data_IF_947551385186
#
_entry.id   IF_947551385186
#
_cell.length_a   1.000
_cell.length_b   1.000
_cell.length_c   1.000
_cell.angle_alpha   90.00
_cell.angle_beta   90.00
_cell.angle_gamma   90.00
#
_symmetry.space_group_name_H-M   'P 1'
#
loop_
_entity.id
_entity.type
_entity.pdbx_description
1 polymer ?
#
# COMPACT_ATOMS: atom_id res chain seq x y z
N UNK A 1 34.11 -1.23 -14.09
CA UNK A 1 33.11 0.01 -13.29
C UNK A 1 33.88 -0.29 -12.10
N UNK A 2 34.86 -1.24 -11.02
CA UNK A 2 35.44 -0.44 -10.20
C UNK A 2 34.01 -1.26 -8.69
N UNK A 3 33.67 -2.50 -9.54
CA UNK A 3 32.51 -2.48 -8.36
C UNK A 3 33.11 -3.15 -7.03
N UNK A 4 32.25 -2.34 -6.34
CA UNK A 4 32.80 -2.73 -4.25
C UNK A 4 32.77 -3.71 -3.75
N UNK A 5 31.26 -3.63 -4.27
CA UNK A 5 29.78 -4.44 -3.42
C UNK A 5 28.93 -5.09 -4.57
N UNK A 6 28.51 -6.78 -4.46
CA UNK A 6 27.91 -7.46 -5.05
C UNK A 6 26.43 -8.02 -4.34
N UNK A 7 25.62 -7.10 -4.67
CA UNK A 7 24.13 -7.48 -4.19
C UNK A 7 22.90 -8.35 -4.88
N UNK A 8 22.83 -9.44 -4.50
CA UNK A 8 21.97 -10.44 -5.66
C UNK A 8 20.89 -10.94 -4.85
N UNK A 9 20.17 -11.86 -5.61
CA UNK A 9 19.46 -12.85 -4.77
C UNK A 9 20.19 -14.10 -4.39
N UNK A 10 19.38 -14.72 -3.21
CA UNK A 10 20.04 -15.48 -2.76
C UNK A 10 20.27 -17.21 -3.55
N UNK A 11 19.28 -17.38 -4.55
CA UNK A 11 19.31 -18.41 -5.35
C UNK A 11 20.94 -18.42 -6.46
N UNK A 12 21.91 -17.11 -6.31
CA UNK A 12 22.83 -17.46 -6.67
C UNK A 12 24.62 -18.02 -5.68
N UNK A 13 23.90 -17.83 -4.67
CA UNK A 13 24.91 -18.57 -3.64
C UNK A 13 25.46 -19.70 -3.92
N UNK A 14 25.00 -20.63 -4.84
CA UNK A 14 25.43 -22.16 -4.86
C UNK A 14 26.21 -21.62 -6.23
N UNK A 15 26.42 -20.64 -6.91
CA UNK A 15 27.18 -20.31 -8.20
C UNK A 15 28.92 -19.58 -7.63
N UNK A 16 28.17 -18.98 -6.22
CA UNK A 16 29.55 -18.30 -5.67
C UNK A 16 31.55 -18.89 -5.61
N UNK A 17 31.11 -20.34 -5.56
CA UNK A 17 32.26 -20.81 -5.93
C UNK A 17 33.31 -20.26 -7.28
N UNK A 18 32.26 -20.44 -8.09
CA UNK A 18 32.36 -20.51 -9.74
C UNK A 18 33.43 -19.11 -9.67
N UNK A 19 32.31 -17.85 -9.46
CA UNK A 19 32.56 -16.53 -9.23
C UNK A 19 34.19 -15.99 -8.83
N UNK A 20 34.62 -17.09 -7.35
CA UNK A 20 35.69 -16.79 -6.63
C UNK A 20 36.69 -16.95 -7.82
N UNK A 21 37.20 -18.24 -8.04
CA UNK A 21 37.79 -19.46 -9.00
C UNK A 21 37.84 -18.09 -10.17
N UNK A 22 37.15 -17.51 -10.63
CA UNK A 22 37.55 -16.42 -11.83
C UNK A 22 38.08 -15.34 -11.51
N UNK A 23 37.80 -14.77 -10.17
CA UNK A 23 38.41 -13.20 -9.79
C UNK A 23 40.22 -13.63 -9.28
N UNK A 24 40.20 -15.20 -8.48
CA UNK A 24 41.49 -16.11 -8.27
C UNK A 24 42.43 -15.93 -9.74
N UNK A 25 41.87 -16.60 -10.33
CA UNK A 25 42.31 -16.77 -12.04
C UNK A 25 42.39 -15.21 -12.49
N UNK A 26 42.13 -14.16 -12.83
CA UNK A 26 42.31 -13.15 -12.86
C UNK A 26 43.29 -12.40 -12.24
N UNK A 27 43.88 -13.07 -10.48
CA UNK A 27 44.75 -12.19 -10.27
C UNK A 27 44.36 -11.25 -8.93
N UNK A 28 43.34 -11.34 -8.61
CA UNK A 28 42.26 -10.64 -7.62
C UNK A 28 42.79 -10.96 -6.37
N UNK A 29 42.84 -9.98 -4.69
CA UNK A 29 43.17 -10.45 -4.03
C UNK A 29 42.02 -10.98 -3.36
N UNK A 30 42.44 -12.14 -2.88
CA UNK A 30 42.02 -13.15 -2.52
C UNK A 30 42.00 -13.24 -0.80
N UNK A 31 42.64 -12.27 -0.13
CA UNK A 31 43.00 -12.36 1.09
C UNK A 31 41.27 -11.84 2.28
N UNK A 32 40.60 -11.14 1.48
CA UNK A 32 39.13 -10.69 2.11
C UNK A 32 38.43 -11.87 2.20
N UNK A 33 38.56 -12.81 1.43
CA UNK A 33 37.29 -13.99 0.69
C UNK A 33 36.99 -14.36 2.46
N UNK A 34 36.37 -14.27 3.28
CA UNK A 34 35.42 -14.80 4.60
C UNK A 34 35.64 -16.41 4.11
N UNK A 35 36.24 -16.99 4.96
CA UNK A 35 36.27 -18.50 4.99
C UNK A 35 34.75 -18.91 5.55
N UNK A 36 33.64 -18.37 5.38
CA UNK A 36 32.38 -19.08 5.55
C UNK A 36 32.02 -19.91 5.09
N UNK A 37 32.30 -19.56 3.47
CA UNK A 37 31.40 -20.00 2.44
C UNK A 37 32.31 -20.45 1.53
N UNK A 38 33.43 -20.78 1.51
CA UNK A 38 34.76 -21.86 0.72
C UNK A 38 35.77 -22.79 1.23
N UNK A 39 34.91 -23.44 2.30
CA UNK A 39 35.97 -24.88 2.28
C UNK A 39 35.13 -25.92 1.30
N UNK A 40 35.33 -26.02 0.15
CA UNK A 40 35.07 -27.51 -0.44
C UNK A 40 36.10 -27.28 -2.21
N UNK A 41 37.08 -27.78 -1.92
CA UNK A 41 37.98 -28.43 -2.93
C UNK A 41 38.92 -27.15 -3.47
N UNK A 42 39.95 -26.49 -2.64
CA UNK A 42 41.39 -26.39 -3.50
C UNK A 42 41.69 -27.44 -3.74
N UNK A 43 41.76 -27.57 -5.49
CA UNK A 43 42.96 -28.41 -6.65
C UNK A 43 43.25 -27.34 -7.16
N UNK A 44 45.08 -27.75 -7.00
CA UNK A 44 45.98 -27.10 -7.50
C UNK A 44 45.83 -27.42 -8.68
N UNK A 45 45.58 -26.49 -10.28
CA UNK A 45 45.69 -26.42 -11.06
C UNK A 45 45.65 -25.41 -11.84
N UNK A 46 46.70 -24.61 -12.02
CA UNK A 46 47.08 -23.50 -13.05
C UNK A 46 48.62 -23.73 -13.54
N UNK A 47 49.03 -24.53 -14.24
CA UNK A 47 50.19 -24.85 -14.87
C UNK A 47 49.98 -24.47 -16.17
N UNK A 48 49.54 -23.76 -17.35
CA UNK A 48 48.87 -23.79 -18.63
C UNK A 48 49.29 -22.54 -19.00
N UNK A 49 50.03 -22.05 -20.08
CA UNK A 49 50.53 -21.37 -20.77
C UNK A 49 49.24 -20.42 -20.91
N UNK A 50 48.80 -19.29 -20.35
CA UNK A 50 46.99 -18.46 -20.81
C UNK A 50 48.07 -17.92 -22.36
N UNK A 51 46.81 -17.62 -23.10
CA UNK A 51 46.70 -17.03 -23.85
C UNK A 51 47.38 -15.48 -23.84
N UNK A 52 47.33 -14.43 -24.59
CA UNK A 52 48.05 -13.13 -24.26
C UNK A 52 47.10 -12.44 -23.70
N UNK A 53 45.40 -12.59 -24.31
CA UNK A 53 44.61 -11.86 -23.72
C UNK A 53 44.15 -12.08 -22.52
N UNK A 54 44.40 -13.28 -22.05
CA UNK A 54 44.23 -14.11 -20.62
C UNK A 54 44.87 -13.31 -19.45
N UNK A 55 46.35 -13.11 -20.01
CA UNK A 55 47.66 -12.67 -19.56
C UNK A 55 47.60 -10.96 -19.39
N UNK A 56 46.78 -10.37 -20.26
CA UNK A 56 46.59 -8.89 -20.59
C UNK A 56 45.82 -8.69 -19.04
N UNK A 57 44.42 -8.96 -19.18
CA UNK A 57 43.77 -8.57 -18.51
C UNK A 57 44.11 -9.41 -16.55
N UNK A 58 44.46 -10.59 -16.62
CA UNK A 58 45.43 -10.58 -15.41
C UNK A 58 46.32 -9.46 -15.04
N UNK A 59 46.88 -8.99 -15.77
CA UNK A 59 48.01 -7.89 -15.41
C UNK A 59 46.77 -6.59 -15.08
N UNK A 60 46.03 -6.28 -15.43
CA UNK A 60 44.79 -5.14 -14.96
C UNK A 60 44.28 -5.50 -13.76
N UNK A 61 44.17 -6.75 -13.71
CA UNK A 61 43.17 -6.72 -12.53
C UNK A 61 44.28 -7.21 -11.50
N UNK A 62 45.46 -7.72 -11.45
CA UNK A 62 46.48 -8.03 -10.17
C UNK A 62 46.14 -6.74 -9.22
N UNK A 63 46.30 -7.39 -7.92
CA UNK A 63 46.06 -6.70 -6.39
C UNK A 63 45.04 -5.53 -6.42
N UNK A 64 43.61 -5.88 -7.02
CA UNK A 64 42.58 -5.64 -7.06
C UNK A 64 42.01 -6.47 -5.59
N UNK A 65 41.46 -5.48 -4.93
CA UNK A 65 40.39 -6.08 -4.06
C UNK A 65 39.58 -6.66 -4.71
N UNK A 66 39.22 -8.04 -3.80
CA UNK A 66 37.89 -9.08 -4.41
C UNK A 66 36.30 -7.84 -3.64
N UNK A 67 35.35 -7.70 -4.69
CA UNK A 67 34.09 -7.44 -4.12
C UNK A 67 33.40 -8.21 -3.15
N UNK A 68 33.24 -7.42 -2.26
CA UNK A 68 31.60 -7.72 -1.00
C UNK A 68 30.79 -8.53 -1.75
N UNK A 69 30.42 -9.57 -1.35
CA UNK A 69 29.40 -10.24 -2.00
C UNK A 69 28.33 -10.34 -0.60
N UNK A 70 27.23 -10.04 -1.09
CA UNK A 70 25.44 -9.39 -0.04
C UNK A 70 24.80 -10.76 -1.17
N UNK A 71 23.87 -11.51 -0.33
CA UNK A 71 22.56 -11.59 -0.66
C UNK A 71 21.25 -11.42 0.18
N UNK A 72 20.46 -10.71 -1.07
CA UNK A 72 19.11 -10.54 -0.19
C UNK A 72 18.33 -12.00 -0.10
N UNK A 73 17.21 -11.97 0.65
CA UNK A 73 16.87 -13.03 1.00
C UNK A 73 15.47 -13.54 0.15
N UNK A 74 15.11 -14.42 -0.42
CA UNK A 74 13.94 -14.74 -0.91
C UNK A 74 12.63 -14.21 -0.40
N UNK A 75 11.32 -13.53 -1.39
CA UNK A 75 10.33 -12.77 -0.99
C UNK A 75 9.34 -14.47 -1.23
N UNK A 76 9.12 -14.89 0.08
CA UNK A 76 8.30 -15.91 -0.36
C UNK A 76 6.32 -15.59 0.19
N UNK A 77 5.82 -16.44 -0.86
CA UNK A 77 4.38 -15.92 -0.87
C UNK A 77 3.57 -16.05 0.55
N UNK A 78 2.66 -15.30 0.67
CA UNK A 78 2.10 -15.08 1.89
C UNK A 78 1.99 -16.24 3.12
N UNK A 79 1.75 -17.59 2.82
CA UNK A 79 1.93 -18.16 3.39
C UNK A 79 3.23 -18.53 4.06
N UNK A 80 4.60 -17.93 3.54
CA UNK A 80 5.57 -18.48 3.50
C UNK A 80 6.54 -20.01 3.14
N UNK A 81 5.43 -20.92 2.75
CA UNK A 81 5.76 -21.82 2.28
C UNK A 81 6.63 -22.23 1.20
N UNK A 82 6.63 -21.07 -0.04
CA UNK A 82 7.53 -21.34 -1.39
C UNK A 82 7.68 -19.81 -1.69
N UNK A 83 8.83 -19.67 -2.32
CA UNK A 83 9.15 -18.52 -3.01
C UNK A 83 7.91 -17.68 -4.50
N UNK A 84 7.43 -16.66 -4.01
CA UNK A 84 6.74 -15.79 -4.54
C UNK A 84 6.39 -15.78 -6.09
N UNK A 85 5.42 -16.05 -6.61
CA UNK A 85 5.45 -16.24 -8.20
C UNK A 85 4.33 -15.88 -9.14
N UNK A 86 4.13 -15.82 -10.00
CA UNK A 86 3.26 -15.09 -10.64
C UNK A 86 1.79 -15.85 -10.83
N UNK A 87 1.87 -17.18 -10.24
CA UNK A 87 0.35 -18.24 -10.00
C UNK A 87 0.47 -17.80 -7.91
N UNK A 88 1.24 -17.55 -7.64
CA UNK A 88 0.92 -16.56 -6.17
C UNK A 88 0.68 -15.34 -5.45
N UNK A 89 0.59 -15.23 -7.26
CA UNK A 89 0.27 -13.45 -7.00
C UNK A 89 0.92 -12.29 -7.52
N UNK A 90 2.38 -12.71 -7.67
CA UNK A 90 3.38 -11.72 -8.11
C UNK A 90 3.00 -11.10 -9.26
N UNK A 91 2.56 -9.40 -9.36
CA UNK A 91 2.29 -8.43 -10.15
C UNK A 91 3.23 -7.93 -10.52
N UNK A 92 3.27 -7.63 -11.97
CA UNK A 92 4.20 -6.59 -12.23
C UNK A 92 4.13 -4.97 -11.50
N UNK A 93 5.38 -4.36 -11.45
CA UNK A 93 5.34 -3.12 -10.57
C UNK A 93 4.62 -2.10 -10.92
N UNK A 94 4.05 -2.21 -12.35
CA UNK A 94 3.30 -1.26 -12.90
C UNK A 94 1.88 -1.11 -12.85
N UNK A 95 1.94 -2.63 -12.44
CA UNK A 95 0.13 -2.81 -12.11
C UNK A 95 0.15 -2.40 -10.91
N UNK A 96 1.10 -2.55 -9.81
CA UNK A 96 0.47 -1.55 -8.86
C UNK A 96 0.58 -0.27 -8.43
N UNK A 97 1.06 0.11 -9.81
CA UNK A 97 0.73 1.60 -10.18
C UNK A 97 -0.75 2.14 -10.56
N UNK A 98 -0.88 1.04 -11.62
CA UNK A 98 -2.21 1.00 -12.17
C UNK A 98 -3.10 1.26 -11.22
N UNK A 99 -3.45 0.42 -10.37
CA UNK A 99 -3.88 -0.12 -9.05
C UNK A 99 -3.99 1.27 -8.08
N UNK A 100 -3.23 2.11 -8.26
CA UNK A 100 -3.34 3.40 -7.40
C UNK A 100 -2.61 3.23 -6.33
N UNK A 101 -1.39 2.33 -6.25
CA UNK A 101 -0.09 2.34 -5.08
C UNK A 101 0.81 3.63 -5.58
N UNK A 102 1.07 3.69 -4.62
CA UNK A 102 2.19 4.96 -4.52
C UNK A 102 3.83 4.85 -4.41
N UNK A 103 4.61 5.27 -4.95
CA UNK A 103 5.86 4.62 -5.35
C UNK A 103 6.49 4.91 -4.55
N UNK A 104 6.57 5.40 -3.31
CA UNK A 104 7.33 5.35 -1.99
C UNK A 104 6.35 4.57 -1.20
N UNK A 105 5.49 4.06 -1.02
CA UNK A 105 5.18 3.25 -0.62
C UNK A 105 5.57 2.07 -0.78
N UNK A 106 5.61 1.66 -2.18
CA UNK A 106 6.04 0.49 -2.65
C UNK A 106 7.89 -0.23 -1.85
N UNK A 107 8.38 1.16 -2.10
CA UNK A 107 9.79 1.24 -1.80
C UNK A 107 9.81 0.97 -0.20
N UNK A 108 9.05 1.71 0.51
CA UNK A 108 9.05 1.30 1.88
C UNK A 108 8.91 -0.19 2.33
N UNK A 109 7.71 -0.17 1.44
CA UNK A 109 7.02 -1.96 1.98
C UNK A 109 8.42 -3.09 1.29
N UNK A 110 8.58 -2.46 -0.02
CA UNK A 110 10.03 -3.57 -0.55
C UNK A 110 11.62 -3.46 0.39
N UNK A 111 11.64 -2.53 0.76
CA UNK A 111 12.97 -2.33 1.85
C UNK A 111 12.68 -3.11 3.00
N UNK A 112 11.31 -3.01 3.88
CA UNK A 112 11.60 -3.93 5.07
C UNK A 112 10.91 -5.45 4.57
N UNK A 113 11.27 -5.77 3.39
CA UNK A 113 11.25 -7.71 3.08
C UNK A 113 12.19 -7.92 3.16
N UNK A 114 12.74 -8.28 4.95
CA UNK A 114 14.24 -8.80 4.99
C UNK A 114 14.89 -7.75 5.67
N UNK A 115 14.71 -6.70 5.80
CA UNK A 115 15.43 -5.84 6.73
C UNK A 115 14.78 -5.23 7.77
N UNK A 116 15.09 -4.98 8.32
CA UNK A 116 14.53 -3.46 9.87
C UNK A 116 15.90 -2.69 10.32
N UNK A 117 15.21 -1.66 10.98
CA UNK A 117 16.55 -0.63 11.53
C UNK A 117 16.52 -1.26 12.90
N UNK A 118 16.31 -2.10 13.53
CA UNK A 118 16.49 -3.00 14.34
C UNK A 118 15.46 -2.25 15.33
N UNK A 119 14.11 -1.17 15.21
CA UNK A 119 13.42 -0.98 15.81
C UNK A 119 11.96 -1.50 15.44
N UNK A 120 10.99 -0.67 15.70
CA UNK A 120 9.21 -1.30 15.65
C UNK A 120 8.69 -0.50 14.54
N UNK A 121 9.69 0.29 13.73
CA UNK A 121 9.32 1.09 12.78
C UNK A 121 9.02 0.19 11.09
N UNK A 122 7.42 0.08 10.59
CA UNK A 122 7.21 -0.31 9.65
C UNK A 122 7.48 0.24 8.36
N UNK A 123 7.46 1.54 8.45
CA UNK A 123 7.34 2.18 7.20
C UNK A 123 8.35 3.48 7.03
N UNK A 124 8.81 3.99 5.90
CA UNK A 124 10.36 4.53 5.76
C UNK A 124 10.29 5.16 4.77
N UNK A 125 10.95 6.53 4.91
CA UNK A 125 10.92 7.64 3.54
C UNK A 125 11.78 6.60 3.01
N UNK A 126 12.53 7.51 1.76
CA UNK A 126 13.60 7.36 0.99
C UNK A 126 14.66 7.42 1.77
N UNK A 127 14.54 8.83 2.56
CA UNK A 127 15.73 9.50 3.55
C UNK A 127 16.45 8.62 4.95
N UNK A 128 15.05 8.11 5.04
CA UNK A 128 15.20 7.15 6.26
C UNK A 128 16.24 5.59 6.01
N UNK A 129 15.44 5.65 4.84
CA UNK A 129 16.24 4.35 4.42
C UNK A 129 17.54 4.57 4.40
N UNK A 130 17.93 5.80 3.54
CA UNK A 130 19.43 6.26 3.10
C UNK A 130 19.62 6.18 4.38
N UNK A 131 19.55 6.88 5.46
CA UNK A 131 20.29 7.20 6.81
C UNK A 131 20.71 5.76 7.47
N UNK A 132 19.61 5.11 7.31
CA UNK A 132 19.49 3.88 8.64
C UNK A 132 19.95 2.36 7.77
N UNK A 133 19.76 2.22 6.89
CA UNK A 133 20.04 1.04 5.65
C UNK A 133 21.75 0.44 6.24
N UNK A 134 21.57 -0.91 6.60
CA UNK A 134 22.94 -1.65 7.00
C UNK A 134 22.69 -2.90 5.80
N UNK A 135 23.75 -3.54 5.36
CA UNK A 135 23.78 -4.43 4.79
C UNK A 135 23.68 -5.73 6.35
N UNK A 136 23.68 -5.61 7.06
CA UNK A 136 24.63 -6.10 8.34
C UNK A 136 23.15 -6.62 8.98
N UNK A 137 22.06 -5.55 8.93
CA UNK A 137 20.97 -6.23 8.93
C UNK A 137 20.02 -6.44 8.03
N UNK A 138 20.41 -6.99 7.15
CA UNK A 138 19.88 -7.81 6.05
C UNK A 138 19.50 -9.48 6.55
N UNK A 139 18.40 -10.01 7.02
CA UNK A 139 18.33 -11.13 7.80
C UNK A 139 17.98 -11.85 6.40
N UNK A 140 18.47 -13.64 6.72
CA UNK A 140 19.22 -14.64 6.00
C UNK A 140 17.71 -15.30 5.59
N UNK A 141 16.32 -15.24 6.13
CA UNK A 141 15.21 -16.05 5.97
C UNK A 141 14.36 -15.40 5.08
N UNK A 142 13.54 -16.17 4.40
CA UNK A 142 12.96 -15.82 3.57
C UNK A 142 11.85 -14.57 4.05
N UNK A 143 11.66 -13.52 3.19
CA UNK A 143 10.36 -12.64 3.38
C UNK A 143 9.69 -12.97 3.36
N UNK A 144 8.29 -12.77 3.94
CA UNK A 144 6.92 -12.76 3.45
C UNK A 144 6.48 -12.10 2.68
N UNK A 145 5.72 -12.12 1.65
CA UNK A 145 4.95 -11.23 1.22
C UNK A 145 3.67 -10.72 1.59
N UNK A 146 3.57 -9.93 2.52
CA UNK A 146 1.74 -9.53 3.39
C UNK A 146 1.40 -8.60 2.35
N UNK A 147 0.17 -8.66 1.20
CA UNK A 147 -0.55 -7.47 0.85
C UNK A 147 -0.97 -6.78 1.48
N UNK A 148 -1.59 -7.73 2.77
CA UNK A 148 -2.84 -6.22 3.73
C UNK A 148 -1.56 -5.41 4.28
N UNK A 149 -0.33 -6.19 4.72
CA UNK A 149 0.59 -5.17 4.86
C UNK A 149 0.51 -3.98 3.91
N UNK A 150 0.97 -4.09 2.63
CA UNK A 150 1.61 -3.54 1.68
C UNK A 150 -0.01 -2.15 1.25
N UNK A 151 -1.20 -2.58 1.46
CA UNK A 151 -2.08 -2.05 1.39
C UNK A 151 -2.51 -0.99 2.76
N UNK A 152 -2.08 -0.79 3.64
CA UNK A 152 -1.85 -0.44 4.99
C UNK A 152 -0.59 0.42 4.74
N UNK A 153 0.59 0.25 4.52
CA UNK A 153 1.93 1.08 3.97
C UNK A 153 1.03 2.08 3.09
N UNK A 154 0.99 1.68 1.96
CA UNK A 154 0.25 2.53 0.88
C UNK A 154 -1.20 3.78 1.83
N UNK A 155 -2.16 3.31 2.67
CA UNK A 155 -2.84 3.77 3.06
C UNK A 155 -2.29 5.05 4.04
N UNK A 156 -1.17 5.02 4.36
CA UNK A 156 -0.01 5.98 5.32
C UNK A 156 0.68 6.80 4.69
N UNK A 157 0.98 6.30 3.41
CA UNK A 157 1.63 7.50 2.57
C UNK A 157 0.42 8.15 2.00
N UNK A 158 -0.59 7.49 1.46
CA UNK A 158 -1.72 8.47 1.18
C UNK A 158 -2.19 9.67 2.03
N UNK A 159 -2.62 9.40 3.36
CA UNK A 159 -2.95 10.10 4.58
C UNK A 159 -1.60 11.20 4.92
N UNK A 160 -0.33 10.92 4.72
CA UNK A 160 0.45 11.89 4.83
C UNK A 160 0.68 13.02 3.43
N UNK A 161 -0.01 13.12 2.49
CA UNK A 161 0.26 13.44 1.50
C UNK A 161 -0.35 14.96 1.20
N UNK A 162 0.45 16.09 1.49
CA UNK A 162 -0.35 16.77 1.05
C UNK A 162 -1.53 17.22 -0.23
N UNK A 163 -2.46 17.74 0.43
CA UNK A 163 -3.75 17.21 -0.36
C UNK A 163 -3.36 18.40 -2.03
N UNK A 164 -2.59 18.98 -1.83
CA UNK A 164 -2.05 19.76 -3.27
C UNK A 164 -1.28 18.41 -4.10
N UNK A 165 -0.96 17.90 -3.98
CA UNK A 165 -0.15 16.42 -4.24
C UNK A 165 -0.75 15.37 -4.65
N UNK A 166 -1.75 14.96 -3.80
CA UNK A 166 -2.91 14.32 -3.71
C UNK A 166 -3.74 14.95 -5.06
N UNK A 167 -4.37 15.99 -5.06
CA UNK A 167 -4.88 16.05 -6.14
C UNK A 167 -4.42 15.99 -7.47
N UNK A 168 -3.53 16.29 -7.82
CA UNK A 168 -2.38 15.79 -9.08
C UNK A 168 -2.22 14.49 -8.84
N UNK A 169 -1.86 13.85 -8.29
CA UNK A 169 -1.71 11.73 -8.05
C UNK A 169 -3.52 10.97 -8.44
N UNK A 170 -4.53 11.80 -8.20
CA UNK A 170 -5.64 11.13 -8.46
C UNK A 170 -6.34 12.13 -9.25
N UNK A 171 -5.82 12.22 -10.22
CA UNK A 171 -6.56 13.20 -11.75
C UNK A 171 -6.95 11.83 -12.20
N UNK A 172 -6.48 11.25 -12.68
CA UNK A 172 -6.81 10.07 -13.48
C UNK A 172 -7.62 8.83 -12.36
N UNK A 173 -7.64 9.08 -11.38
CA UNK A 173 -8.92 8.02 -10.67
C UNK A 173 -10.11 8.73 -10.44
N UNK A 174 -10.56 10.08 -10.57
CA UNK A 174 -12.00 10.50 -10.37
C UNK A 174 -12.50 9.71 -11.27
N UNK A 175 -14.31 9.54 -11.22
CA UNK A 175 -15.40 8.98 -11.73
C UNK A 175 -15.39 9.74 -12.77
N UNK A 176 -16.00 9.11 -13.78
CA UNK A 176 -16.38 9.83 -14.94
C UNK A 176 -17.50 11.33 -14.55
N UNK A 177 -18.43 11.21 -13.89
CA UNK A 177 -18.90 11.54 -13.06
C UNK A 177 -18.70 12.81 -12.53
N UNK A 178 -17.36 13.25 -12.14
CA UNK A 178 -16.70 13.97 -11.41
C UNK A 178 -15.90 14.58 -12.71
N UNK A 179 -15.88 14.28 -13.78
CA UNK A 179 -15.04 15.25 -14.93
C UNK A 179 -15.78 16.64 -14.97
N UNK A 180 -16.97 17.02 -14.67
CA UNK A 180 -17.30 18.48 -15.42
C UNK A 180 -17.85 18.93 -14.09
N UNK A 181 -17.19 18.63 -12.83
CA UNK A 181 -17.36 18.93 -11.70
C UNK A 181 -16.41 19.80 -11.24
N UNK A 182 -16.46 21.17 -10.35
CA UNK A 182 -15.62 22.59 -10.07
C UNK A 182 -14.20 21.65 -9.45
N UNK A 183 -13.07 22.01 -9.80
CA UNK A 183 -12.38 21.48 -8.99
C UNK A 183 -11.95 21.98 -7.50
N UNK A 184 -12.54 22.97 -7.35
CA UNK A 184 -12.52 23.37 -5.87
C UNK A 184 -13.54 22.38 -4.88
N UNK A 185 -14.50 21.79 -5.75
CA UNK A 185 -15.43 20.79 -4.65
C UNK A 185 -15.05 20.16 -5.07
N UNK A 186 -14.10 19.11 -5.85
CA UNK A 186 -13.82 18.11 -6.00
C UNK A 186 -12.27 17.98 -5.31
N UNK A 187 -11.75 19.07 -4.86
CA UNK A 187 -10.34 19.13 -3.37
C UNK A 187 -11.09 19.19 -2.32
N UNK A 188 -12.27 19.39 -1.71
CA UNK A 188 -13.30 19.02 -0.69
C UNK A 188 -13.31 17.64 -0.80
N UNK A 189 -14.06 17.37 -1.56
CA UNK A 189 -14.67 16.00 -1.53
C UNK A 189 -13.06 15.14 -1.30
N UNK A 190 -12.27 15.11 -2.19
CA UNK A 190 -10.63 14.90 -2.15
C UNK A 190 -10.51 14.63 -0.44
N UNK A 191 -10.51 15.55 0.10
CA UNK A 191 -9.67 16.17 1.53
C UNK A 191 -10.63 15.19 2.79
N UNK A 192 -12.29 15.01 2.17
CA UNK A 192 -12.94 14.65 3.01
C UNK A 192 -12.92 12.97 3.05
N UNK A 193 -12.31 12.34 1.29
CA UNK A 193 -12.06 10.77 1.27
C UNK A 193 -10.37 10.74 1.40
N UNK A 194 -9.49 11.46 1.54
CA UNK A 194 -7.92 10.97 1.93
C UNK A 194 -7.82 9.54 3.22
N UNK A 195 -8.75 10.12 4.18
CA UNK A 195 -8.95 9.48 5.18
C UNK A 195 -8.99 7.59 4.84
N UNK A 196 -9.82 7.83 4.00
CA UNK A 196 -10.38 6.53 4.02
C UNK A 196 -10.03 6.29 2.41
N UNK A 197 -9.12 6.58 1.96
CA UNK A 197 -8.25 6.02 0.70
C UNK A 197 -7.05 5.09 1.09
N UNK A 198 -7.36 3.79 0.45
CA UNK A 198 -6.37 2.70 0.74
C UNK A 198 -5.59 2.87 -0.48
N UNK A 199 -6.06 2.73 -1.87
CA UNK A 199 -5.15 3.11 -2.69
C UNK A 199 -6.14 4.42 -3.79
N UNK A 200 -5.28 5.04 -4.61
CA UNK A 200 -6.39 5.82 -5.12
C UNK A 200 -7.37 5.34 -6.22
N UNK A 201 -6.80 3.92 -6.44
CA UNK A 201 -8.42 3.44 -7.41
C UNK A 201 -9.77 3.40 -6.29
N UNK A 202 -9.38 3.35 -5.09
CA UNK A 202 -10.69 3.42 -4.31
C UNK A 202 -11.47 4.67 -4.34
N UNK A 203 -10.98 5.48 -5.23
CA UNK A 203 -11.56 7.14 -4.69
C UNK A 203 -13.10 6.95 -5.41
N UNK A 204 -13.48 6.21 -6.93
CA UNK A 204 -14.58 6.22 -7.46
C UNK A 204 -15.75 5.64 -6.16
N UNK A 205 -15.29 4.57 -5.64
CA UNK A 205 -15.83 3.61 -5.16
C UNK A 205 -16.71 5.02 -3.36
N UNK A 206 -15.43 5.83 -3.23
CA UNK A 206 -15.20 6.47 -2.21
C UNK A 206 -16.35 8.10 -2.34
N UNK A 207 -16.61 8.30 -3.89
CA UNK A 207 -16.74 9.61 -4.06
C UNK A 207 -17.92 10.15 -5.10
N UNK A 208 -18.37 8.56 -5.62
CA UNK A 208 -19.04 9.03 -6.94
C UNK A 208 -20.31 9.51 -6.35
N UNK A 209 -20.99 9.29 -5.52
CA UNK A 209 -22.21 9.89 -5.08
C UNK A 209 -22.05 11.18 -4.35
N UNK A 210 -21.49 11.85 -4.40
CA UNK A 210 -20.88 13.17 -4.57
C UNK A 210 -21.37 13.79 -5.90
N UNK A 211 -21.21 13.31 -7.60
CA UNK A 211 -21.13 13.54 -8.52
C UNK A 211 -22.54 13.31 -9.44
N UNK A 212 -22.88 12.14 -8.65
CA UNK A 212 -24.64 11.44 -9.18
C UNK A 212 -24.79 10.74 -7.95
N UNK A 213 -26.22 11.03 -8.70
CA UNK A 213 -26.98 9.77 -8.16
C UNK A 213 -26.77 8.14 -7.96
N UNK A 214 -26.61 7.61 -6.67
CA UNK A 214 -26.04 6.67 -6.75
C UNK A 214 -27.00 5.33 -6.93
N UNK A 215 -26.10 5.01 -7.83
CA UNK A 215 -27.53 3.18 -7.78
C UNK A 215 -27.54 2.30 -6.60
N UNK A 216 -28.87 2.03 -6.71
CA UNK A 216 -29.93 1.40 -5.03
C UNK A 216 -28.76 -0.18 -5.40
N UNK A 217 -28.28 -0.32 -4.14
CA UNK A 217 -27.71 -1.59 -3.71
C UNK A 217 -28.31 -2.71 -2.32
N UNK A 218 -29.31 -3.18 -2.44
CA UNK A 218 -29.61 -3.77 -1.59
C UNK A 218 -29.20 -4.66 -0.63
N UNK A 219 -28.00 -5.07 -1.31
CA UNK A 219 -26.96 -6.23 -0.23
C UNK A 219 -26.68 -5.63 0.38
N UNK A 220 -26.19 -4.45 0.65
CA UNK A 220 -25.25 -3.81 1.39
C UNK A 220 -26.21 -3.23 2.98
N UNK A 221 -27.84 -3.81 2.80
CA UNK A 221 -28.75 -3.89 3.98
C UNK A 221 -28.71 -5.34 4.30
N UNK A 222 -29.15 -6.33 2.98
CA UNK A 222 -29.29 -7.73 3.55
C UNK A 222 -27.85 -8.58 3.82
N UNK A 223 -27.07 -7.84 3.50
CA UNK A 223 -25.76 -8.98 3.90
C UNK A 223 -25.03 -8.16 5.26
N UNK A 224 -25.38 -6.93 5.48
CA UNK A 224 -24.84 -6.54 6.44
C UNK A 224 -25.15 -7.19 8.18
N UNK A 225 -24.10 -7.88 8.91
CA UNK A 225 -24.14 -8.78 10.06
C UNK A 225 -25.68 -7.84 11.17
N UNK A 226 -25.42 -6.18 10.88
CA UNK A 226 -26.38 -5.67 11.73
C UNK A 226 -27.37 -5.54 11.24
N UNK A 227 -27.83 -4.95 10.12
CA UNK A 227 -28.90 -4.72 9.54
C UNK A 227 -29.85 -5.44 9.36
N UNK A 228 -29.30 -7.05 8.45
CA UNK A 228 -29.97 -7.93 8.51
C UNK A 228 -30.88 -8.38 8.94
N UNK A 229 -31.20 -7.98 10.63
CA UNK A 229 -31.97 -8.32 11.62
C UNK A 229 -33.18 -7.52 11.56
N UNK A 230 -33.10 -6.55 11.18
CA UNK A 230 -33.98 -5.71 10.97
C UNK A 230 -35.31 -6.09 9.65
N UNK A 231 -36.18 -5.75 10.17
CA UNK A 231 -37.48 -5.83 9.36
C UNK A 231 -37.20 -4.48 8.24
N UNK A 232 -38.21 -4.74 7.18
CA UNK A 232 -38.33 -3.58 6.32
C UNK A 232 -39.09 -2.75 6.68
N UNK A 233 -40.21 -2.85 7.64
CA UNK A 233 -41.07 -1.59 8.48
C UNK A 233 -40.00 -0.94 9.76
N UNK A 234 -39.08 -1.66 10.43
CA UNK A 234 -38.39 -1.26 11.17
C UNK A 234 -37.29 -0.35 10.45
N UNK A 235 -36.76 -0.74 9.48
CA UNK A 235 -35.61 -0.04 8.42
C UNK A 235 -36.62 1.65 7.99
N UNK A 236 -37.75 1.01 7.39
CA UNK A 236 -38.48 2.37 7.27
C UNK A 236 -38.59 3.67 8.26
N UNK A 237 -39.03 2.89 9.39
CA UNK A 237 -39.07 3.70 10.69
C UNK A 237 -38.21 4.75 10.93
N UNK A 238 -36.54 3.93 10.89
CA UNK A 238 -35.51 4.37 10.99
C UNK A 238 -34.84 5.17 10.28
N UNK A 239 -35.24 5.13 9.24
CA UNK A 239 -34.52 5.91 7.73
C UNK A 239 -36.10 7.52 8.04
N UNK A 240 -37.17 7.18 8.13
CA UNK A 240 -37.90 8.52 8.04
C UNK A 240 -37.29 9.34 9.56
N UNK A 241 -37.33 8.55 10.44
CA UNK A 241 -36.60 9.06 11.90
C UNK A 241 -35.59 10.17 11.81
N UNK A 242 -34.85 9.69 10.46
CA UNK A 242 -33.77 10.04 9.73
C UNK A 242 -33.86 11.55 9.41
N UNK A 243 -34.68 11.34 8.62
CA UNK A 243 -35.06 12.39 7.57
C UNK A 243 -35.81 13.91 8.55
N UNK A 244 -36.54 13.18 9.46
CA UNK A 244 -37.84 14.17 9.95
C UNK A 244 -36.38 14.78 10.97
N UNK A 245 -35.67 14.11 11.58
CA UNK A 245 -34.59 14.94 12.57
C UNK A 245 -33.64 15.60 11.86
N UNK A 246 -32.95 15.26 10.12
CA UNK A 246 -32.34 16.11 9.96
C UNK A 246 -32.84 17.17 8.85
N UNK A 247 -33.85 17.33 8.62
CA UNK A 247 -34.79 18.56 8.26
C UNK A 247 -35.22 19.58 9.17
N UNK A 248 -35.19 19.20 10.52
CA UNK A 248 -35.00 20.22 11.69
C UNK A 248 -33.80 21.12 11.21
N UNK A 249 -32.93 21.10 10.86
CA UNK A 249 -31.46 21.53 11.49
C UNK A 249 -31.78 22.80 10.06
N UNK A 250 -31.48 23.72 10.56
CA UNK A 250 -31.32 25.61 10.17
C UNK A 250 -29.89 25.16 9.31
N UNK A 251 -29.10 25.60 10.32
CA UNK A 251 -28.10 26.18 9.73
C UNK A 251 -26.96 24.27 9.43
N UNK A 252 -26.40 23.89 8.07
CA UNK A 252 -26.39 22.74 7.45
C UNK A 252 -24.99 22.34 7.51
N UNK A 253 -24.27 22.45 8.78
CA UNK A 253 -22.61 22.02 8.99
C UNK A 253 -22.49 20.61 9.35
N UNK A 254 -20.71 20.74 9.56
CA UNK A 254 -20.77 19.31 10.49
C UNK A 254 -21.23 18.89 11.53
N UNK A 255 -20.95 20.03 12.51
CA UNK A 255 -21.41 19.93 13.96
C UNK A 255 -22.80 19.57 14.15
N UNK A 256 -23.67 20.65 13.67
CA UNK A 256 -25.16 20.47 14.11
C UNK A 256 -25.45 19.46 13.17
N UNK A 257 -25.13 18.69 12.25
CA UNK A 257 -25.61 17.24 11.96
C UNK A 257 -25.34 16.36 12.54
N UNK A 258 -23.58 16.29 13.33
CA UNK A 258 -23.08 15.52 14.69
C UNK A 258 -24.29 15.51 15.52
N UNK A 259 -24.50 16.72 16.16
CA UNK A 259 -25.43 17.49 16.95
C UNK A 259 -27.10 16.13 16.65
N UNK A 260 -27.26 16.48 15.66
CA UNK A 260 -28.69 15.69 15.25
C UNK A 260 -28.71 14.58 15.08
N UNK A 261 -27.88 13.29 14.29
CA UNK A 261 -27.14 12.39 14.71
C UNK A 261 -27.23 11.62 16.02
N UNK A 262 -26.43 12.03 16.55
CA UNK A 262 -26.41 11.93 18.51
C UNK A 262 -27.71 11.94 19.25
N UNK A 263 -28.40 12.51 18.70
CA UNK A 263 -30.11 12.87 19.67
C UNK A 263 -30.48 11.91 19.14
N UNK A 264 -30.81 11.66 17.66
CA UNK A 264 -31.29 10.28 17.09
C UNK A 264 -30.98 8.99 17.52
N UNK A 265 -29.52 9.07 18.13
CA UNK A 265 -29.45 7.77 18.54
C UNK A 265 -30.12 7.60 20.12
N UNK A 266 -30.34 9.06 20.81
CA UNK A 266 -30.98 8.92 22.23
C UNK A 266 -32.68 8.56 22.17
N UNK A 267 -32.88 9.11 21.01
CA UNK A 267 -34.78 9.44 20.87
C UNK A 267 -35.15 7.73 20.44
N UNK A 268 -34.48 7.09 19.09
CA UNK A 268 -34.35 5.67 18.76
C UNK A 268 -34.06 4.87 19.36
N UNK A 269 -33.28 4.77 20.53
CA UNK A 269 -32.40 3.42 21.20
C UNK A 269 -31.44 2.54 20.37
N UNK A 270 -31.00 3.21 19.42
CA UNK A 270 -30.03 2.17 18.32
C UNK A 270 -29.21 2.46 18.93
N UNK A 271 -28.12 1.55 17.98
CA UNK A 271 -26.95 1.52 18.17
C UNK A 271 -26.33 2.02 17.09
N UNK A 272 -25.13 2.72 17.14
CA UNK A 272 -24.51 4.06 15.62
C UNK A 272 -24.09 3.00 14.87
N UNK A 273 -23.88 1.50 15.37
CA UNK A 273 -23.40 0.76 14.06
C UNK A 273 -24.92 0.13 12.88
N UNK A 274 -25.90 0.62 13.78
CA UNK A 274 -27.21 0.34 12.78
C UNK A 274 -27.47 1.92 12.24
N UNK A 275 -27.82 2.81 13.07
CA UNK A 275 -28.52 3.67 12.05
C UNK A 275 -27.86 4.68 11.56
N UNK A 276 -26.36 5.18 11.86
CA UNK A 276 -25.38 5.62 11.10
C UNK A 276 -25.06 4.72 9.88
N UNK A 277 -24.93 3.78 9.79
CA UNK A 277 -24.94 2.52 8.61
C UNK A 277 -26.26 2.63 7.82
N UNK A 278 -27.32 2.72 8.43
CA UNK A 278 -28.62 2.94 7.20
C UNK A 278 -28.53 4.69 6.64
N UNK A 279 -28.54 5.66 7.34
CA UNK A 279 -28.12 6.66 7.04
C UNK A 279 -27.13 7.24 6.25
N UNK A 280 -25.72 6.46 6.13
CA UNK A 280 -25.42 6.28 5.14
C UNK A 280 -25.69 5.28 4.04
N UNK A 281 -25.95 4.34 4.16
CA UNK A 281 -26.39 3.58 2.85
C UNK A 281 -27.58 4.07 1.98
N UNK A 282 -28.62 4.94 2.42
CA UNK A 282 -29.51 5.87 2.01
C UNK A 282 -28.62 6.63 1.48
N UNK A 283 -27.99 7.65 1.75
CA UNK A 283 -27.58 8.51 1.68
C UNK A 283 -26.42 8.47 0.20
N UNK A 284 -25.87 7.62 0.20
CA UNK A 284 -24.45 7.01 -0.71
C UNK A 284 -24.83 5.80 -1.84
N UNK A 285 -25.40 4.71 -1.54
CA UNK A 285 -24.78 3.61 -1.42
C UNK A 285 -23.91 3.11 -1.69
N UNK A 286 -22.89 3.57 -1.12
CA UNK A 286 -21.60 2.75 -0.85
C UNK A 286 -21.45 1.95 0.50
N UNK A 287 -20.64 1.11 0.21
CA UNK A 287 -20.27 0.16 1.21
C UNK A 287 -19.51 0.76 2.61
N UNK A 288 -18.90 2.13 1.96
CA UNK A 288 -17.94 2.60 3.11
C UNK A 288 -18.01 4.17 2.72
N UNK A 289 -17.95 5.11 3.51
CA UNK A 289 -18.16 6.82 3.36
C UNK A 289 -16.70 6.80 4.23
N UNK A 290 -16.71 8.49 3.92
CA UNK A 290 -16.18 9.38 4.59
C UNK A 290 -17.17 9.64 5.97
N UNK A 291 -16.40 10.26 7.23
CA UNK A 291 -17.21 10.75 8.06
C UNK A 291 -18.60 11.27 7.97
N UNK A 292 -19.69 10.21 8.23
CA UNK A 292 -20.67 10.84 8.27
C UNK A 292 -21.65 12.02 8.20
N UNK A 293 -21.49 12.83 9.16
CA UNK A 293 -21.59 14.05 9.05
C UNK A 293 -20.86 15.24 8.30
N UNK A 294 -19.82 14.79 7.99
CA UNK A 294 -18.77 15.83 6.87
C UNK A 294 -20.10 15.51 5.40
N UNK A 295 -19.86 14.17 5.15
CA UNK A 295 -20.36 13.82 4.32
C UNK A 295 -21.70 14.32 3.65
N UNK A 296 -23.09 14.21 4.94
CA UNK A 296 -23.92 14.86 4.78
C UNK A 296 -23.84 16.44 4.54
N UNK A 297 -22.75 17.09 5.29
CA UNK A 297 -22.78 18.57 5.30
C UNK A 297 -22.33 18.94 3.65
N UNK A 298 -21.27 17.90 3.12
CA UNK A 298 -20.59 18.30 1.52
C UNK A 298 -21.77 18.06 0.99
N UNK A 299 -22.40 17.09 0.80
CA UNK A 299 -23.71 16.62 -0.44
C UNK A 299 -24.93 17.40 -0.12
N UNK A 300 -25.32 17.83 0.84
CA UNK A 300 -26.08 19.41 1.22
C UNK A 300 -27.44 19.06 1.42
N UNK A 301 -28.25 19.38 2.27
CA UNK A 301 -28.90 19.17 2.61
C UNK A 301 -30.62 18.76 2.22
N UNK A 302 -30.30 19.66 0.50
CA UNK A 302 -31.39 18.82 -0.33
C UNK A 302 -30.89 17.45 -0.92
N UNK A 303 -30.33 17.57 -1.18
CA UNK A 303 -29.56 15.74 -1.54
C UNK A 303 -30.13 14.73 -0.66
N UNK A 304 -29.78 15.59 0.54
CA UNK A 304 -29.14 14.17 1.61
C UNK A 304 -30.98 14.28 2.15
N UNK A 305 -31.46 14.92 1.88
CA UNK A 305 -32.99 14.18 2.29
C UNK A 305 -34.20 13.86 0.69
N UNK A 306 -33.86 14.49 0.08
CA UNK A 306 -34.06 13.70 -0.88
C UNK A 306 -33.46 12.02 -1.19
N UNK A 307 -32.65 11.90 -0.95
CA UNK A 307 -32.15 10.31 -0.89
C UNK A 307 -32.71 9.41 0.61
N UNK A 308 -33.25 10.16 1.55
CA UNK A 308 -33.64 9.67 2.50
C UNK A 308 -35.34 9.38 2.56
N UNK A 309 -35.80 9.72 1.67
CA UNK A 309 -37.30 10.16 0.72
C UNK A 309 -37.62 8.65 0.78
#
# INVERSE_FOLDING_TARGET
MQITHIIRGQEFISSMPNYLNLYEALGYDMSSASTTDAKHERTARASGAGDETTNSLRRESEGLALPIFSTMPHIMNEQGNKKLGKRDGAKDVLDYIRDGYLQEALVSFIATLGWNDGTTQEVFTMKELIEKFSLDRVGRSGARFDEKRLVWVNGHFIRELPLDELTKRVEFFWPESAKKADESYKRQVLALAQERLKTLRDLPALTSYFFEEPSRDESLITDNKQLKKLGGDEIAKLVKAAHDALETIEDWNPDTIQAALNALLETTGQKPGILFSLIRIYTTWAPFSPQLNETLALLGKSTTLSRLA
#
